data_IF_994415672318
#
_entry.id   IF_994415672318
#
_cell.length_a   1.000
_cell.length_b   1.000
_cell.length_c   1.000
_cell.angle_alpha   90.00
_cell.angle_beta   90.00
_cell.angle_gamma   90.00
#
_symmetry.space_group_name_H-M   'P 1'
#
loop_
_entity.id
_entity.type
_entity.pdbx_description
1 polymer ?
#
# COMPACT_ATOMS: atom_id res chain seq x y z
N UNK A 1 8.50 -5.24 30.85
CA UNK A 1 8.45 -4.00 29.51
C UNK A 1 6.91 -4.01 29.39
N UNK A 2 6.53 -2.94 30.10
CA UNK A 2 4.96 -2.58 30.31
C UNK A 2 4.47 -2.16 29.26
N UNK A 3 3.28 -2.56 28.28
CA UNK A 3 2.95 -2.72 27.30
C UNK A 3 2.12 -0.78 27.64
N UNK A 4 2.11 0.15 26.80
CA UNK A 4 1.71 1.45 26.57
C UNK A 4 -0.44 1.29 26.78
N UNK A 5 -0.59 2.01 27.34
CA UNK A 5 -2.17 1.45 27.32
C UNK A 5 -2.99 1.78 25.68
N UNK A 6 -2.46 2.51 25.17
CA UNK A 6 -2.69 3.04 23.78
C UNK A 6 -2.70 1.39 22.61
N UNK A 7 -1.64 1.01 22.82
CA UNK A 7 -1.03 -0.57 22.76
C UNK A 7 -2.08 -1.63 23.05
N UNK A 8 -2.49 -2.00 24.83
CA UNK A 8 -2.68 -2.78 25.35
C UNK A 8 -4.50 -2.73 24.68
N UNK A 9 -5.22 -2.30 24.41
CA UNK A 9 -6.48 -1.85 23.51
C UNK A 9 -6.81 -3.40 23.01
N UNK A 10 -7.80 -3.96 23.41
CA UNK A 10 -8.94 -5.00 22.53
C UNK A 10 -8.05 -4.41 20.70
N UNK A 11 -8.17 -5.35 19.92
CA UNK A 11 -7.94 -4.92 18.56
C UNK A 11 -7.13 -5.67 17.96
N UNK A 12 -6.98 -5.46 16.61
CA UNK A 12 -5.85 -6.17 15.68
C UNK A 12 -4.83 -4.83 15.37
N UNK A 13 -3.58 -4.88 15.15
CA UNK A 13 -2.60 -4.26 14.57
C UNK A 13 -2.73 -4.27 13.71
N UNK A 14 -2.83 -3.41 12.71
CA UNK A 14 -2.67 -3.68 10.79
C UNK A 14 -1.62 -2.97 10.12
N UNK A 15 -1.07 -4.08 9.72
CA UNK A 15 0.31 -3.74 9.37
C UNK A 15 0.14 -2.96 7.94
N UNK A 16 0.07 -1.68 7.46
CA UNK A 16 0.08 -1.46 6.15
C UNK A 16 0.98 -0.73 5.08
N UNK A 17 1.09 -0.76 4.20
CA UNK A 17 1.72 0.62 3.21
C UNK A 17 0.73 1.80 2.98
N UNK A 18 1.10 3.01 3.52
CA UNK A 18 0.08 4.15 3.28
C UNK A 18 0.29 4.86 1.74
N UNK A 19 1.96 4.71 1.18
CA UNK A 19 2.16 5.45 0.23
C UNK A 19 2.93 4.38 -0.83
N UNK A 20 2.66 4.11 -2.01
CA UNK A 20 3.76 3.25 -2.70
C UNK A 20 3.10 3.50 -4.15
N UNK A 21 4.04 3.44 -4.87
CA UNK A 21 4.24 3.23 -6.57
C UNK A 21 3.90 2.62 -7.16
N UNK A 22 3.44 2.54 -8.24
CA UNK A 22 3.38 1.56 -9.26
C UNK A 22 3.90 1.97 -10.93
N UNK A 23 4.49 1.02 -11.67
CA UNK A 23 4.64 1.86 -13.03
C UNK A 23 3.91 2.16 -13.72
N UNK A 24 2.96 2.76 -13.16
CA UNK A 24 1.63 3.27 -13.32
C UNK A 24 2.15 4.75 -12.82
N UNK A 25 2.99 5.34 -12.31
CA UNK A 25 3.63 6.49 -12.36
C UNK A 25 5.33 6.23 -12.66
N UNK A 26 6.17 5.99 -11.51
CA UNK A 26 7.50 6.27 -11.10
C UNK A 26 8.19 5.30 -10.25
N UNK A 27 7.16 4.23 -10.07
CA UNK A 27 7.37 2.90 -9.68
C UNK A 27 8.06 1.72 -10.44
N UNK A 28 8.71 1.15 -10.28
CA UNK A 28 9.03 -0.40 -11.27
C UNK A 28 7.93 -1.07 -11.93
N UNK A 29 7.33 -1.85 -10.78
CA UNK A 29 6.75 -2.70 -11.23
C UNK A 29 4.99 -2.57 -11.59
N UNK A 30 4.71 -3.47 -11.78
CA UNK A 30 2.86 -3.18 -11.98
C UNK A 30 1.98 -3.38 -10.69
N UNK A 31 1.14 -2.50 -10.32
CA UNK A 31 -0.20 -2.48 -9.46
C UNK A 31 -0.28 -3.82 -9.39
N UNK A 32 -0.44 -4.69 -9.78
CA UNK A 32 -0.96 -6.53 -9.11
C UNK A 32 0.68 -6.99 -8.71
N UNK A 33 1.60 -6.29 -9.01
CA UNK A 33 2.78 -7.10 -8.51
C UNK A 33 3.32 -6.45 -7.36
N UNK A 34 2.80 -5.11 -7.25
CA UNK A 34 2.74 -4.43 -6.07
C UNK A 34 1.95 -4.93 -5.15
N UNK A 35 1.31 -5.00 -4.94
CA UNK A 35 -0.14 -5.56 -4.34
C UNK A 35 0.27 -7.37 -3.90
N UNK A 36 0.54 -8.19 -5.04
CA UNK A 36 1.04 -9.46 -4.67
C UNK A 36 1.72 -9.54 -3.53
N UNK A 37 3.42 -8.71 -3.80
CA UNK A 37 4.14 -8.77 -2.99
C UNK A 37 4.02 -8.12 -1.51
N UNK A 38 3.29 -7.34 -1.39
CA UNK A 38 2.96 -6.94 0.56
C UNK A 38 2.20 -7.44 0.73
N UNK A 39 0.95 -8.58 0.11
CA UNK A 39 0.35 -9.74 0.56
C UNK A 39 0.96 -10.62 0.82
N UNK A 40 2.42 -11.37 -0.16
CA UNK A 40 3.52 -12.44 0.67
C UNK A 40 4.27 -11.38 1.71
N UNK A 41 4.67 -10.56 2.00
CA UNK A 41 5.27 -9.90 2.67
C UNK A 41 4.37 -9.76 4.55
N UNK A 42 3.13 -10.00 4.47
CA UNK A 42 1.92 -9.95 5.32
C UNK A 42 1.44 -9.27 5.67
N UNK A 43 1.68 -8.39 5.34
CA UNK A 43 0.49 -6.75 4.68
C UNK A 43 -0.93 -7.13 5.22
N UNK A 44 -1.30 -6.21 6.04
CA UNK A 44 -3.13 -6.20 5.71
C UNK A 44 -3.61 -5.46 4.64
N UNK A 45 -2.88 -4.48 4.25
CA UNK A 45 -3.24 -3.39 3.32
C UNK A 45 -2.36 -2.73 2.80
N UNK A 46 -2.39 -2.44 1.62
CA UNK A 46 -2.08 -0.66 1.15
C UNK A 46 -2.62 -0.24 0.33
N UNK A 47 -2.00 0.99 0.25
CA UNK A 47 -2.44 1.94 -0.83
C UNK A 47 -1.46 2.00 -1.64
N UNK A 48 -2.02 2.04 -3.36
CA UNK A 48 -0.89 2.41 -4.49
C UNK A 48 -1.44 3.79 -4.96
N UNK A 49 -0.59 4.48 -4.76
CA UNK A 49 -0.75 6.26 -4.71
C UNK A 49 0.41 7.03 -6.38
N UNK A 50 -0.06 6.10 -7.20
CA UNK A 50 0.37 6.52 -8.23
C UNK A 50 0.52 8.08 -8.75
N UNK A 51 1.27 9.04 -9.22
CA UNK A 51 1.03 10.39 -9.04
C UNK A 51 -0.05 10.76 -10.39
N UNK A 52 -0.84 11.62 -9.88
CA UNK A 52 -2.02 11.97 -10.86
C UNK A 52 -1.93 13.18 -11.45
N UNK A 53 -0.61 12.82 -12.33
CA UNK A 53 -0.20 14.10 -13.12
C UNK A 53 -0.07 14.40 -14.54
N UNK A 54 0.29 15.46 -15.62
CA UNK A 54 0.07 15.22 -17.06
C UNK A 54 1.25 14.22 -17.48
N UNK A 55 2.38 14.54 -16.98
CA UNK A 55 3.44 13.60 -17.40
C UNK A 55 3.58 12.27 -17.58
N UNK A 56 2.37 11.63 -16.24
CA UNK A 56 2.30 10.19 -16.14
C UNK A 56 1.06 9.85 -17.20
N UNK A 57 0.47 11.14 -17.74
CA UNK A 57 -1.49 10.94 -18.60
C UNK A 57 -2.43 10.60 -17.34
N UNK A 58 -2.31 11.41 -16.22
CA UNK A 58 -3.27 11.47 -15.20
C UNK A 58 -3.88 9.93 -14.81
N UNK A 59 -3.39 8.86 -14.62
CA UNK A 59 -3.61 7.38 -14.36
C UNK A 59 -4.47 7.36 -13.87
N UNK A 60 -5.41 6.35 -13.72
CA UNK A 60 -6.25 5.46 -12.56
C UNK A 60 -5.98 4.39 -12.40
N UNK A 61 -5.81 3.99 -11.02
CA UNK A 61 -4.96 2.92 -10.92
C UNK A 61 -6.30 1.86 -10.36
N UNK A 62 -6.35 0.60 -10.91
CA UNK A 62 -6.85 -0.39 -10.45
C UNK A 62 -6.42 -1.08 -9.65
N UNK A 63 -6.75 -1.57 -8.57
CA UNK A 63 -6.16 -2.45 -7.67
C UNK A 63 -7.47 -3.97 -7.32
N UNK A 64 -8.41 -3.66 -7.95
CA UNK A 64 -9.44 -4.69 -7.71
C UNK A 64 -8.47 -6.09 -8.37
N UNK A 65 -8.69 -7.48 -7.55
CA UNK A 65 -8.28 -8.45 -8.06
C UNK A 65 -9.03 -9.21 -9.13
#
# INVERSE_FOLDING_TARGET
>A
MQLDPVFAAPGRFLKGNIHTHSNASDGVRSPEAVCATYREAGYDFLAVTDHFMAKYGFPIVDTRP
#
